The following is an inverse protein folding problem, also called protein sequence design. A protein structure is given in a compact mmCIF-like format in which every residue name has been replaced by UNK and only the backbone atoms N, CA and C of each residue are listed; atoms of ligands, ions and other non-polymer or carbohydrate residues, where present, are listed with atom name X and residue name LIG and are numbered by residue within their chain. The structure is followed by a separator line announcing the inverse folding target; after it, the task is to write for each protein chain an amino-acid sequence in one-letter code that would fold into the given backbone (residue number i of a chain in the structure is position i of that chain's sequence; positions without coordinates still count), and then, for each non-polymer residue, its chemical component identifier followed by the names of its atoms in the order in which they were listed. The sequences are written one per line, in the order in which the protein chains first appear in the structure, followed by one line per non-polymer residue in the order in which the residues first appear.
data_IF_639497135852
#
_entry.id   IF_639497135852
#
_cell.length_a   1.000
_cell.length_b   1.000
_cell.length_c   1.000
_cell.angle_alpha   90.00
_cell.angle_beta   90.00
_cell.angle_gamma   90.00
#
_symmetry.space_group_name_H-M   'P 1'
#
loop_
_entity.id
_entity.type
_entity.pdbx_description
1 polymer ?
#
# COMPACT_ATOMS: atom_id res chain seq x y z
N UNK A 1 17.46 2.38 -3.96
CA UNK A 1 16.43 1.64 -4.93
C UNK A 1 14.78 2.01 -4.72
N UNK A 2 14.25 2.39 -6.18
CA UNK A 2 12.66 2.47 -6.05
C UNK A 2 11.85 1.59 -6.30
N UNK A 3 11.04 0.67 -5.51
CA UNK A 3 9.99 -0.04 -5.86
C UNK A 3 8.54 -0.05 -6.16
N UNK A 4 8.02 -0.50 -7.65
CA UNK A 4 6.67 -0.01 -7.26
C UNK A 4 5.36 -1.15 -7.06
N UNK A 5 4.52 -0.55 -6.16
CA UNK A 5 3.45 -1.57 -6.13
C UNK A 5 2.00 -1.20 -7.35
N UNK A 6 1.73 -2.12 -8.18
CA UNK A 6 0.52 -1.04 -8.64
C UNK A 6 -0.11 -2.54 -8.75
N UNK A 7 -2.03 -1.60 -8.16
CA UNK A 7 -2.96 -2.15 -7.83
C UNK A 7 -3.57 -1.77 -9.05
N UNK A 8 -4.88 -2.94 -9.71
CA UNK A 8 -6.17 -3.06 -10.26
C UNK A 8 -6.82 -1.52 -9.58
N UNK A 9 -7.19 -1.99 -7.90
CA UNK A 9 -7.72 -1.06 -6.87
C UNK A 9 -7.43 -1.22 -5.74
N UNK A 10 -6.98 -0.16 -4.97
CA UNK A 10 -5.96 -0.24 -3.75
C UNK A 10 -6.66 0.74 -3.23
N UNK A 11 -6.87 1.51 -1.74
CA UNK A 11 -6.76 0.06 -1.37
C UNK A 11 -8.05 -1.03 -0.39
N UNK A 12 -7.88 -1.92 -0.57
CA UNK A 12 -8.62 -2.92 -0.37
C UNK A 12 -8.77 -4.01 0.95
N UNK A 13 -10.06 -4.03 1.68
CA UNK A 13 -9.59 -4.70 3.12
C UNK A 13 -9.02 -6.17 3.10
N UNK A 14 -9.16 -7.18 2.23
CA UNK A 14 -8.58 -8.19 1.86
C UNK A 14 -7.03 -8.07 1.11
N UNK A 15 -6.17 -6.96 1.24
CA UNK A 15 -4.73 -6.98 0.88
C UNK A 15 -3.82 -6.67 1.95
N UNK A 16 -4.13 -6.65 3.26
CA UNK A 16 -3.26 -6.36 4.57
C UNK A 16 -2.36 -7.00 4.62
N UNK A 17 -2.08 -8.08 3.52
CA UNK A 17 -1.06 -9.04 3.57
C UNK A 17 -0.11 -8.06 3.06
N UNK A 18 -0.37 -7.38 1.42
CA UNK A 18 0.10 -6.25 0.68
C UNK A 18 0.65 -5.17 2.03
N UNK A 19 -0.15 -5.02 2.60
CA UNK A 19 0.25 -3.85 3.47
C UNK A 19 1.35 -3.99 4.43
N UNK A 20 1.06 -5.49 5.04
CA UNK A 20 2.01 -5.75 5.51
C UNK A 20 3.94 -6.10 5.14
N UNK A 21 4.29 -6.35 3.74
CA UNK A 21 4.90 -6.04 3.05
C UNK A 21 5.34 -4.86 2.76
N UNK A 22 4.92 -4.34 2.52
CA UNK A 22 5.40 -2.95 1.84
C UNK A 22 5.55 -2.34 3.66
N UNK A 23 5.13 -2.50 4.13
CA UNK A 23 5.60 -1.92 5.43
C UNK A 23 7.07 -2.41 5.84
N UNK A 24 6.93 -3.79 5.99
CA UNK A 24 8.19 -4.32 5.95
C UNK A 24 9.31 -4.00 5.11
N UNK A 25 9.11 -3.74 4.13
CA UNK A 25 10.24 -3.03 2.97
C UNK A 25 10.28 -1.95 3.08
N UNK A 26 9.52 -0.66 3.74
CA UNK A 26 10.10 0.13 4.09
C UNK A 26 10.28 0.92 5.51
N UNK A 27 10.36 -0.33 6.31
CA UNK A 27 11.32 -0.56 7.66
C UNK A 27 12.98 -0.92 7.19
N UNK A 28 12.99 -1.66 6.33
CA UNK A 28 14.74 -2.03 5.18
C UNK A 28 15.11 -1.25 4.38
N UNK A 29 14.30 0.36 4.50
CA UNK A 29 15.22 1.52 3.77
C UNK A 29 14.48 1.44 2.31
N UNK A 30 13.60 0.53 1.63
CA UNK A 30 13.27 0.70 0.26
C UNK A 30 12.43 1.72 -0.12
N UNK A 31 12.82 2.52 -1.01
CA UNK A 31 11.41 3.46 -1.11
C UNK A 31 10.91 2.80 -1.78
N UNK A 32 9.08 3.25 -1.76
CA UNK A 32 7.72 2.64 -2.28
C UNK A 32 7.47 3.53 -2.93
N UNK A 33 6.67 3.15 -3.90
CA UNK A 33 5.91 3.85 -5.15
C UNK A 33 4.72 2.93 -5.26
N UNK A 34 3.77 3.83 -4.64
CA UNK A 34 2.00 2.67 -5.00
C UNK A 34 1.20 3.40 -5.56
N UNK A 35 0.46 2.88 -7.28
CA UNK A 35 -0.55 3.04 -7.89
C UNK A 35 -1.45 2.42 -7.80
N UNK A 36 -2.10 3.05 -8.12
CA UNK A 36 -3.85 1.98 -8.33
C UNK A 36 -4.33 2.48 -10.38
N UNK A 37 -5.50 1.96 -10.11
CA UNK A 37 -6.03 1.97 -11.78
C UNK A 37 -7.25 2.58 -11.30
N UNK A 38 -8.32 1.93 -10.17
CA UNK A 38 -9.43 2.28 -9.64
C UNK A 38 -9.03 2.71 -8.15
N UNK A 39 -10.37 3.66 -7.60
CA UNK A 39 -10.66 4.06 -6.76
C UNK A 39 -10.84 3.08 -5.79
N UNK A 40 -10.44 2.87 -4.07
CA UNK A 40 -11.20 2.17 -3.33
C UNK A 40 -12.80 2.16 -3.70
N UNK A 41 -13.16 1.16 -3.22
CA UNK A 41 -14.81 1.02 -2.96
C UNK A 41 -15.51 1.43 -1.84
N UNK A 42 -14.79 1.73 -0.92
CA UNK A 42 -15.09 2.15 0.74
C UNK A 42 -14.40 3.09 1.12
N UNK A 43 -14.65 3.84 2.24
CA UNK A 43 -13.30 4.82 3.10
C UNK A 43 -13.09 3.48 3.64
N UNK A 44 -13.44 2.38 4.04
CA UNK A 44 -12.85 1.84 4.87
C UNK A 44 -11.64 1.68 5.02
N UNK A 45 -10.51 1.28 6.11
CA UNK A 45 -9.39 1.17 5.82
C UNK A 45 -8.42 0.73 6.92
N UNK A 46 -7.68 -0.73 6.92
CA UNK A 46 -6.98 -0.95 7.70
C UNK A 46 -6.01 -0.06 8.34
N UNK A 47 -6.00 0.12 9.75
CA UNK A 47 -4.39 1.09 10.46
C UNK A 47 -3.18 0.58 9.65
N UNK A 48 -2.88 -0.19 9.49
CA UNK A 48 -1.87 -0.73 8.37
C UNK A 48 -1.54 0.36 7.07
N UNK A 49 -2.55 0.73 6.62
CA UNK A 49 -2.03 1.82 5.67
C UNK A 49 -1.95 3.36 6.28
N UNK A 50 -2.48 3.41 7.41
CA UNK A 50 -2.21 4.56 7.76
C UNK A 50 -0.37 4.95 8.33
N UNK A 51 0.09 3.51 8.39
CA UNK A 51 1.67 4.01 8.55
C UNK A 51 2.54 3.75 7.48
N UNK A 52 2.20 3.76 6.30
CA UNK A 52 3.20 3.62 5.12
C UNK A 52 3.47 5.29 4.33
N UNK A 53 4.49 5.12 4.90
CA UNK A 53 5.08 6.86 4.10
C UNK A 53 5.01 6.70 2.55
N UNK A 54 4.58 5.70 1.56
CA UNK A 54 4.32 5.98 0.78
C UNK A 54 3.32 6.88 0.25
N UNK A 55 2.45 7.37 -0.79
CA UNK A 55 1.96 8.20 -1.16
C UNK A 55 1.04 6.89 -1.84
N UNK A 56 -0.75 6.88 -1.61
CA UNK A 56 -1.21 6.07 -2.52
C UNK A 56 -2.38 6.66 -2.66
#
# INVERSE_FOLDING_TARGET
MRLGYLYSRYPVISQTFCDAEMLALERRGLELEIGSVYPPLTSLRHEHISRLRAPV
#
